data_IF_048134501010
#
_entry.id   IF_048134501010
#
_cell.length_a   1.000
_cell.length_b   1.000
_cell.length_c   1.000
_cell.angle_alpha   90.00
_cell.angle_beta   90.00
_cell.angle_gamma   90.00
#
_symmetry.space_group_name_H-M   'P 1'
#
loop_
_entity.id
_entity.type
_entity.pdbx_description
1 polymer ?
#
# COMPACT_ATOMS: atom_id res chain seq x y z
N UNK A 1 18.90 7.66 14.87
CA UNK A 1 18.27 6.31 13.57
C UNK A 1 16.54 6.58 12.90
N UNK A 2 16.13 6.90 13.95
CA UNK A 2 14.49 6.83 14.03
C UNK A 2 14.47 7.89 13.06
N UNK A 3 15.18 9.24 13.01
CA UNK A 3 14.96 10.27 11.90
C UNK A 3 15.78 10.13 10.34
N UNK A 4 16.17 9.28 10.45
CA UNK A 4 16.82 8.60 9.25
C UNK A 4 16.16 7.81 8.24
N UNK A 5 15.41 6.89 9.40
CA UNK A 5 14.52 6.05 8.94
C UNK A 5 12.93 6.74 8.11
N UNK A 6 12.87 7.98 9.17
CA UNK A 6 11.73 8.17 8.90
C UNK A 6 11.91 9.25 7.33
N UNK A 7 13.02 9.58 7.27
CA UNK A 7 13.93 11.11 6.06
C UNK A 7 13.67 9.67 5.04
N UNK A 8 14.13 8.65 4.68
CA UNK A 8 13.95 7.27 3.71
C UNK A 8 12.36 7.10 3.86
N UNK A 9 11.85 7.07 4.59
CA UNK A 9 10.31 6.66 3.94
C UNK A 9 9.54 7.92 3.85
N UNK A 10 9.54 9.02 4.09
CA UNK A 10 9.63 9.87 3.31
C UNK A 10 10.08 10.39 1.99
N UNK A 11 10.94 10.05 1.46
CA UNK A 11 11.44 10.14 0.40
C UNK A 11 10.68 9.14 -0.80
N UNK A 12 10.67 7.91 -0.01
CA UNK A 12 10.11 6.82 -0.79
C UNK A 12 8.62 7.25 -0.87
N UNK A 13 7.45 7.59 -0.08
CA UNK A 13 6.44 7.47 0.16
C UNK A 13 6.28 9.05 -1.15
N UNK A 14 6.85 10.00 -1.16
CA UNK A 14 6.90 10.91 -2.02
C UNK A 14 7.19 10.40 -3.34
N UNK A 15 7.74 9.56 -3.49
CA UNK A 15 7.99 8.97 -5.14
C UNK A 15 6.74 8.36 -5.20
N UNK A 16 6.53 7.34 -4.36
CA UNK A 16 5.33 6.77 -5.21
C UNK A 16 4.33 7.75 -5.37
N UNK A 17 4.30 8.46 -4.78
CA UNK A 17 2.78 9.46 -4.81
C UNK A 17 3.23 10.53 -6.18
N UNK A 18 4.26 10.67 -6.60
CA UNK A 18 4.57 11.35 -7.47
C UNK A 18 4.37 10.66 -8.43
N UNK A 19 4.88 9.60 -8.90
CA UNK A 19 4.98 8.38 -10.23
C UNK A 19 3.32 8.38 -9.75
N UNK A 20 2.31 7.95 -8.87
CA UNK A 20 1.10 7.52 -9.31
C UNK A 20 0.15 9.14 -9.60
N UNK A 21 0.66 9.79 -9.65
CA UNK A 21 -0.17 10.71 -10.02
C UNK A 21 0.44 11.32 -11.36
N UNK A 22 0.86 10.41 -11.88
CA UNK A 22 1.34 10.71 -13.78
C UNK A 22 1.12 9.82 -14.43
N UNK A 23 -0.32 9.24 -14.01
CA UNK A 23 -1.28 8.25 -15.18
C UNK A 23 -0.51 7.43 -15.71
N UNK A 24 0.56 6.42 -15.27
CA UNK A 24 1.46 5.59 -16.00
C UNK A 24 0.42 4.62 -15.77
N UNK A 25 1.41 3.52 -16.33
CA UNK A 25 1.21 2.20 -16.28
C UNK A 25 1.51 1.39 -14.85
N UNK A 26 0.80 0.32 -14.50
CA UNK A 26 1.78 0.08 -12.83
C UNK A 26 2.84 -0.35 -13.32
N UNK A 27 3.28 -1.65 -14.57
CA UNK A 27 4.18 -1.32 -14.66
C UNK A 27 5.53 -0.33 -15.00
N UNK A 28 5.00 0.52 -15.37
CA UNK A 28 6.02 1.58 -15.57
C UNK A 28 6.48 2.22 -14.61
N UNK A 29 5.48 2.43 -13.64
CA UNK A 29 5.46 3.12 -11.87
C UNK A 29 6.55 1.85 -11.28
N UNK A 30 6.45 0.51 -11.33
CA UNK A 30 6.98 -0.33 -10.74
C UNK A 30 8.72 -0.26 -11.40
N UNK A 31 8.63 -0.39 -12.90
CA UNK A 31 10.28 -0.33 -13.14
C UNK A 31 10.26 1.10 -12.14
N UNK A 32 9.92 2.44 -12.55
CA UNK A 32 10.73 3.75 -11.82
C UNK A 32 11.20 3.54 -10.52
N UNK A 33 10.09 2.94 -9.62
CA UNK A 33 10.33 2.43 -8.10
C UNK A 33 11.23 1.42 -8.08
N UNK A 34 11.44 0.28 -9.12
CA UNK A 34 12.72 -0.57 -9.13
C UNK A 34 13.92 0.50 -9.30
N UNK A 35 14.20 1.16 -10.30
CA UNK A 35 15.20 1.86 -10.37
C UNK A 35 15.85 3.16 -9.04
N UNK A 36 14.82 3.48 -9.03
CA UNK A 36 15.12 4.56 -7.36
C UNK A 36 15.62 3.81 -6.23
N UNK A 37 14.98 2.86 -6.07
CA UNK A 37 15.05 2.26 -4.75
C UNK A 37 16.60 1.74 -4.74
N UNK A 38 17.14 1.14 -5.89
CA UNK A 38 18.57 0.39 -6.06
C UNK A 38 19.28 1.41 -5.86
N UNK A 39 19.09 2.78 -6.70
CA UNK A 39 20.16 3.85 -6.54
C UNK A 39 19.97 4.51 -5.31
N UNK A 40 19.27 4.46 -4.12
CA UNK A 40 18.79 4.92 -2.67
C UNK A 40 19.86 3.80 -2.12
N UNK A 41 19.72 2.07 -2.40
CA UNK A 41 20.42 1.49 -1.64
C UNK A 41 21.88 1.64 -2.12
N UNK A 42 22.27 1.82 -3.36
CA UNK A 42 23.73 2.03 -4.09
C UNK A 42 24.14 3.39 -2.80
N UNK A 43 23.43 4.49 -3.10
CA UNK A 43 24.10 5.69 -2.23
C UNK A 43 23.95 5.18 -0.19
N UNK A 44 23.04 4.59 0.34
CA UNK A 44 23.19 4.49 1.43
C UNK A 44 24.21 3.10 1.78
N UNK A 45 24.79 2.48 0.95
CA UNK A 45 25.87 0.95 0.89
C UNK A 45 26.84 2.01 0.97
N UNK A 46 27.12 3.19 0.06
CA UNK A 46 28.07 4.08 0.08
C UNK A 46 28.56 5.11 1.36
N UNK A 47 27.54 5.32 1.83
CA UNK A 47 27.56 5.85 2.95
C UNK A 47 28.03 5.30 4.06
N UNK A 48 27.43 4.34 4.40
CA UNK A 48 27.66 3.26 5.33
C UNK A 48 28.97 3.26 5.50
N UNK A 49 29.41 2.20 4.38
CA UNK A 49 30.86 2.03 4.08
C UNK A 49 31.91 3.01 4.85
N UNK A 50 31.51 4.39 4.29
CA UNK A 50 32.09 5.54 4.55
C UNK A 50 32.09 5.90 6.15
N UNK A 51 31.56 6.16 6.61
CA UNK A 51 30.81 6.69 8.10
C UNK A 51 31.59 5.95 9.28
N UNK A 52 30.97 4.12 8.53
CA UNK A 52 31.14 3.08 9.55
C UNK A 52 29.54 3.80 10.73
N UNK A 53 29.19 2.14 11.53
CA UNK A 53 28.61 2.12 12.64
C UNK A 53 29.02 3.15 13.84
N UNK A 54 28.60 4.13 14.92
CA UNK A 54 28.86 4.44 16.05
C UNK A 54 29.01 3.51 16.65
N UNK A 55 28.42 1.98 17.05
CA UNK A 55 28.44 1.49 17.80
C UNK A 55 27.52 -0.11 17.29
N UNK A 56 27.46 -1.23 18.04
CA UNK A 56 26.79 -2.12 17.45
C UNK A 56 25.27 -2.34 17.35
N UNK A 57 24.48 -1.73 18.34
CA UNK A 57 23.56 -1.27 18.35
C UNK A 57 22.75 -0.43 17.11
N UNK A 58 23.93 0.50 16.67
CA UNK A 58 23.24 1.11 15.33
C UNK A 58 23.26 0.15 14.24
N UNK A 59 24.77 -0.79 14.17
CA UNK A 59 24.34 -1.86 13.01
C UNK A 59 23.37 -2.76 12.79
N UNK A 60 22.78 -3.14 13.98
CA UNK A 60 21.92 -3.97 14.53
C UNK A 60 20.82 -3.46 13.90
N UNK A 61 20.34 -2.26 14.07
CA UNK A 61 18.92 -1.28 14.15
C UNK A 61 19.08 -1.40 12.33
N UNK A 62 20.16 -1.23 11.68
CA UNK A 62 20.17 -0.62 10.34
C UNK A 62 19.83 -2.18 9.53
N UNK A 63 20.48 -2.78 10.54
CA UNK A 63 20.16 -4.41 9.34
C UNK A 63 18.70 -5.13 10.05
N UNK A 64 18.21 -4.74 11.05
CA UNK A 64 17.16 -5.37 11.12
C UNK A 64 16.19 -3.91 10.73
N UNK A 65 16.14 -3.16 11.17
CA UNK A 65 14.83 -1.99 10.84
C UNK A 65 14.67 -1.16 9.55
N UNK A 66 16.15 -0.93 9.38
CA UNK A 66 16.33 0.16 7.79
C UNK A 66 16.25 -0.84 6.52
N UNK A 67 17.51 -1.19 6.44
CA UNK A 67 17.99 -1.78 5.05
C UNK A 67 16.67 -2.56 4.69
N UNK A 68 16.37 -3.51 5.31
CA UNK A 68 15.53 -4.73 4.80
C UNK A 68 13.78 -3.69 4.42
N UNK A 69 13.56 -2.14 4.86
CA UNK A 69 12.30 -2.00 4.55
C UNK A 69 12.89 -1.40 2.62
N UNK A 70 13.84 -0.97 2.33
CA UNK A 70 13.80 -0.40 1.20
C UNK A 70 14.54 -1.26 0.28
N UNK A 71 15.60 -2.63 0.71
CA UNK A 71 15.16 -3.89 0.17
C UNK A 71 13.94 -4.09 -0.34
N UNK A 72 13.28 -4.80 1.12
CA UNK A 72 11.43 -5.31 0.45
C UNK A 72 11.51 -4.51 -0.12
N UNK A 73 10.98 -3.33 -0.62
CA UNK A 73 9.73 -2.36 -1.52
C UNK A 73 10.77 -2.66 -2.55
N UNK A 74 12.03 -2.29 -3.21
CA UNK A 74 12.37 -3.04 -4.24
C UNK A 74 12.34 -4.18 -4.59
N UNK A 75 12.26 -5.59 -4.00
CA UNK A 75 11.93 -6.45 -4.58
C UNK A 75 10.55 -6.77 -4.97
N UNK A 76 9.84 -6.10 -3.95
CA UNK A 76 8.26 -5.71 -4.36
C UNK A 76 7.93 -5.12 -5.54
N UNK A 77 8.41 -4.12 -5.84
CA UNK A 77 8.33 -3.53 -7.23
C UNK A 77 8.93 -4.45 -8.29
N UNK A 78 10.00 -4.71 -8.52
CA UNK A 78 11.01 -6.06 -9.06
C UNK A 78 9.65 -6.70 -9.50
N UNK A 79 9.13 -7.04 -8.79
CA UNK A 79 7.98 -8.73 -8.91
C UNK A 79 6.55 -7.81 -9.46
N UNK A 80 6.53 -6.51 -8.74
CA UNK A 80 5.17 -5.99 -9.90
C UNK A 80 5.31 -5.77 -10.83
N UNK A 81 6.65 -5.10 -11.32
CA UNK A 81 6.91 -5.50 -12.95
C UNK A 81 7.00 -6.41 -13.69
N UNK A 82 7.38 -7.35 -13.32
CA UNK A 82 7.06 -9.22 -13.85
C UNK A 82 5.78 -9.59 -14.03
N UNK A 83 4.87 -9.11 -12.99
CA UNK A 83 3.55 -9.68 -12.66
C UNK A 83 2.88 -8.98 -13.81
N UNK A 84 3.03 -7.65 -13.70
CA UNK A 84 1.81 -6.78 -14.68
C UNK A 84 3.08 -6.80 -16.47
N UNK A 85 3.84 -7.18 -16.09
CA UNK A 85 4.30 -7.28 -17.68
C UNK A 85 4.09 -9.00 -18.36
N UNK A 86 3.99 -9.78 -17.09
CA UNK A 86 3.57 -11.09 -17.89
C UNK A 86 2.42 -11.24 -18.21
N UNK A 87 1.39 -10.71 -17.63
CA UNK A 87 -0.25 -10.46 -17.53
C UNK A 87 -1.12 -10.83 -19.10
N UNK A 88 -1.14 -12.03 -19.77
CA UNK A 88 -1.24 -12.03 -21.26
C UNK A 88 -2.55 -11.08 -21.37
N UNK A 89 -3.87 -10.37 -20.88
CA UNK A 89 -5.06 -9.95 -20.78
C UNK A 89 -5.06 -8.75 -19.74
N UNK A 90 -6.09 -7.60 -19.92
CA UNK A 90 -5.85 -6.60 -19.23
C UNK A 90 -7.51 -6.62 -18.42
N UNK A 91 -8.28 -7.36 -18.66
CA UNK A 91 -9.47 -7.87 -18.37
C UNK A 91 -9.71 -9.02 -18.60
N UNK A 92 -11.34 -9.74 -17.72
CA UNK A 92 -11.91 -10.62 -17.79
C UNK A 92 -11.47 -11.87 -16.94
N UNK A 93 -11.85 -13.11 -17.31
CA UNK A 93 -11.58 -14.22 -16.39
C UNK A 93 -10.48 -15.04 -16.60
N UNK A 94 -9.60 -14.57 -17.54
CA UNK A 94 -8.54 -14.88 -17.78
C UNK A 94 -7.59 -14.04 -16.69
N UNK A 95 -7.44 -12.62 -16.90
CA UNK A 95 -7.01 -11.56 -15.90
C UNK A 95 -7.00 -12.02 -14.63
N UNK A 96 -8.08 -12.35 -14.27
CA UNK A 96 -8.69 -12.49 -12.69
C UNK A 96 -7.56 -13.78 -12.25
N UNK A 97 -8.10 -15.20 -13.15
CA UNK A 97 -7.55 -16.82 -12.71
C UNK A 97 -6.10 -16.15 -12.99
N UNK A 98 -4.88 -15.13 -13.72
CA UNK A 98 -3.86 -14.95 -13.43
C UNK A 98 -3.83 -14.33 -12.19
N UNK A 99 -3.78 -13.67 -11.76
CA UNK A 99 -3.37 -12.66 -10.41
C UNK A 99 -3.79 -14.28 -9.15
N UNK A 100 -4.79 -15.19 -9.39
CA UNK A 100 -5.24 -16.18 -8.09
C UNK A 100 -4.28 -17.26 -8.45
N UNK A 101 -3.62 -17.16 -9.90
CA UNK A 101 -2.54 -18.18 -9.71
C UNK A 101 -1.12 -17.57 -9.28
N UNK A 102 -0.97 -16.52 -9.38
CA UNK A 102 0.08 -16.04 -8.76
C UNK A 102 -0.12 -15.42 -7.01
N UNK A 103 -0.96 -15.52 -6.42
CA UNK A 103 -1.12 -15.24 -5.26
C UNK A 103 -1.29 -16.90 -5.06
N UNK A 104 -1.62 -17.90 -5.60
CA UNK A 104 -1.42 -19.44 -4.89
C UNK A 104 0.02 -19.64 -5.25
N UNK A 105 0.88 -19.24 -5.83
CA UNK A 105 2.44 -19.48 -6.41
C UNK A 105 3.07 -18.98 -4.80
N UNK A 106 2.58 -17.48 -4.78
CA UNK A 106 3.02 -16.64 -3.83
C UNK A 106 2.91 -17.63 -2.51
N UNK A 107 1.59 -18.18 -2.11
CA UNK A 107 1.63 -18.46 -0.73
C UNK A 107 2.90 -19.53 -0.69
N UNK A 108 2.22 -20.42 -1.45
CA UNK A 108 3.08 -21.96 -1.66
C UNK A 108 5.19 -21.55 -1.39
N UNK A 109 5.42 -20.67 -1.64
CA UNK A 109 6.57 -19.98 -1.87
C UNK A 109 7.35 -19.46 -0.59
N UNK A 110 5.96 -18.82 0.20
CA UNK A 110 6.47 -18.30 0.92
C UNK A 110 6.32 -19.21 2.58
N UNK A 111 5.07 -20.06 2.12
CA UNK A 111 5.22 -21.49 3.09
C UNK A 111 6.60 -22.28 3.61
N UNK A 112 6.84 -22.73 2.01
CA UNK A 112 7.88 -23.51 2.18
C UNK A 112 9.58 -22.72 2.37
N UNK A 113 10.07 -21.54 1.95
CA UNK A 113 11.18 -20.87 2.31
C UNK A 113 11.17 -19.82 3.45
N UNK A 114 10.31 -19.92 3.90
CA UNK A 114 10.24 -18.67 5.15
C UNK A 114 9.16 -19.31 6.41
N UNK A 115 8.10 -19.56 6.22
CA UNK A 115 7.34 -19.74 7.23
C UNK A 115 7.78 -20.94 8.35
N UNK A 116 8.20 -21.96 8.00
CA UNK A 116 8.49 -22.86 8.48
C UNK A 116 10.18 -22.62 9.47
N UNK A 117 10.54 -21.69 9.10
CA UNK A 117 11.83 -21.99 9.97
C UNK A 117 12.25 -21.40 11.49
N UNK A 118 12.95 -21.34 12.19
CA UNK A 118 13.18 -20.37 13.64
C UNK A 118 13.36 -19.15 13.46
N UNK A 119 13.83 -18.58 12.09
CA UNK A 119 14.33 -17.03 12.24
C UNK A 119 12.63 -16.40 12.14
N UNK A 120 11.80 -17.18 10.88
CA UNK A 120 10.42 -16.56 11.42
C UNK A 120 9.54 -16.41 12.25
N UNK A 121 9.97 -17.33 13.40
CA UNK A 121 9.59 -17.07 14.70
C UNK A 121 9.75 -15.76 14.96
N UNK A 122 11.19 -16.17 15.06
CA UNK A 122 12.08 -14.96 16.30
C UNK A 122 11.83 -13.53 15.68
N UNK A 123 11.64 -13.49 14.27
CA UNK A 123 11.22 -11.75 13.52
C UNK A 123 9.83 -12.04 14.33
N UNK A 124 9.01 -12.54 13.72
CA UNK A 124 7.32 -12.38 14.35
C UNK A 124 6.98 -11.91 15.30
N UNK A 125 8.12 -12.63 16.25
CA UNK A 125 7.41 -12.28 18.08
C UNK A 125 8.13 -11.04 18.35
N UNK A 126 9.21 -10.25 17.41
CA UNK A 126 9.34 -9.27 17.85
C UNK A 126 10.79 -9.08 19.37
N UNK A 127 11.06 -10.17 19.11
CA UNK A 127 12.61 -11.04 20.14
C UNK A 127 13.48 -10.28 19.50
N UNK A 128 14.44 -9.91 20.53
CA UNK A 128 15.96 -9.36 20.52
C UNK A 128 16.83 -10.22 21.04
N UNK A 129 16.63 -11.30 21.41
CA UNK A 129 18.02 -12.07 22.07
C UNK A 129 18.50 -13.07 21.18
N UNK A 130 18.47 -12.69 20.02
CA UNK A 130 19.58 -12.90 19.05
C UNK A 130 19.69 -11.87 18.35
N UNK A 131 19.46 -10.48 18.07
CA UNK A 131 19.67 -9.70 17.00
C UNK A 131 21.43 -9.29 17.22
N UNK A 132 21.99 -9.56 17.73
CA UNK A 132 23.87 -9.24 18.12
C UNK A 132 24.13 -10.81 16.98
N UNK A 133 23.55 -12.08 17.17
CA UNK A 133 23.79 -13.11 15.58
C UNK A 133 23.12 -12.94 14.39
N UNK A 134 22.16 -12.25 14.35
CA UNK A 134 21.17 -11.99 13.13
C UNK A 134 21.69 -10.81 12.32
N UNK A 135 22.35 -9.33 13.25
CA UNK A 135 21.91 -8.67 12.42
C UNK A 135 23.61 -7.66 12.59
N UNK A 136 24.69 -8.25 12.68
CA UNK A 136 25.84 -8.22 12.52
C UNK A 136 26.49 -8.51 11.45
N UNK A 137 27.57 -7.79 11.21
CA UNK A 137 28.03 -8.29 9.50
C UNK A 137 29.31 -9.13 9.81
N UNK A 138 29.36 -10.36 9.28
CA UNK A 138 30.02 -11.55 9.07
C UNK A 138 29.91 -12.49 10.29
N UNK A 139 28.68 -12.22 10.92
CA UNK A 139 28.07 -13.35 11.70
C UNK A 139 27.43 -14.24 10.85
N UNK A 140 27.87 -15.44 10.07
CA UNK A 140 27.56 -16.19 9.31
C UNK A 140 27.50 -17.57 10.03
N UNK A 141 26.59 -18.41 10.96
CA UNK A 141 26.50 -19.75 11.02
C UNK A 141 26.28 -21.03 9.69
N UNK A 142 27.61 -21.40 9.27
CA UNK A 142 27.01 -22.56 8.44
C UNK A 142 26.65 -23.79 8.60
N UNK A 143 26.53 -23.84 10.30
CA UNK A 143 25.71 -25.56 10.11
C UNK A 143 24.51 -24.97 10.70
N UNK A 144 23.88 -23.84 10.47
CA UNK A 144 22.02 -23.61 10.07
C UNK A 144 21.89 -23.83 9.04
N UNK A 145 22.43 -24.31 7.68
CA UNK A 145 21.79 -24.72 6.59
C UNK A 145 21.57 -23.93 6.04
N UNK A 146 22.03 -22.83 5.59
CA UNK A 146 21.61 -21.53 4.82
C UNK A 146 21.25 -22.18 3.33
N UNK A 147 20.74 -21.39 2.70
CA UNK A 147 20.31 -21.30 1.20
C UNK A 147 21.86 -20.70 0.70
N UNK A 148 21.92 -21.46 -0.81
CA UNK A 148 23.06 -21.13 -1.74
C UNK A 148 23.56 -19.50 -1.71
N UNK A 149 22.25 -18.57 -1.78
CA UNK A 149 22.15 -17.28 -1.70
C UNK A 149 23.15 -16.48 -0.96
N UNK A 150 23.43 -16.83 0.34
CA UNK A 150 24.22 -16.33 1.16
C UNK A 150 25.65 -16.77 0.64
N UNK A 151 26.04 -17.20 -0.26
CA UNK A 151 27.41 -17.59 -1.19
C UNK A 151 27.87 -16.26 -2.09
N UNK A 152 26.59 -15.44 -2.70
CA UNK A 152 26.98 -14.85 -3.64
C UNK A 152 26.32 -13.29 -3.21
N UNK A 153 26.25 -13.18 -1.48
CA UNK A 153 25.60 -11.79 -1.14
C UNK A 153 26.90 -10.91 -1.01
N UNK A 154 26.83 -10.10 -1.10
CA UNK A 154 27.57 -9.01 -0.51
C UNK A 154 27.79 -8.95 1.08
N UNK A 155 28.80 -9.29 1.54
CA UNK A 155 28.59 -9.69 2.61
C UNK A 155 29.62 -8.53 3.84
N UNK A 156 29.72 -7.25 2.75
CA UNK A 156 30.31 -6.27 3.38
C UNK A 156 29.35 -5.28 3.71
N UNK A 157 28.10 -5.69 3.38
CA UNK A 157 26.60 -4.55 3.38
C UNK A 157 25.58 -5.21 3.30
N UNK A 158 25.64 -6.90 3.79
CA UNK A 158 24.37 -7.48 3.88
C UNK A 158 24.34 -8.71 5.25
N UNK A 159 23.61 -8.84 5.77
CA UNK A 159 23.50 -10.26 6.56
C UNK A 159 23.03 -11.04 5.71
N UNK A 160 23.21 -12.63 6.77
CA UNK A 160 21.93 -13.34 5.56
C UNK A 160 20.45 -12.92 6.12
N UNK A 161 20.26 -12.12 7.63
CA UNK A 161 19.18 -12.23 7.81
C UNK A 161 18.20 -11.11 7.40
N UNK A 162 19.09 -9.66 7.25
CA UNK A 162 18.11 -8.77 7.05
C UNK A 162 17.69 -8.85 5.35
N UNK A 163 18.19 -9.58 4.56
CA UNK A 163 17.66 -10.31 3.22
C UNK A 163 16.55 -11.13 3.41
N UNK A 164 16.55 -11.77 4.09
CA UNK A 164 15.45 -12.57 4.69
C UNK A 164 13.73 -11.53 5.67
N UNK A 165 14.33 -10.61 6.04
CA UNK A 165 13.27 -9.66 6.53
C UNK A 165 13.04 -8.60 4.82
N UNK A 166 13.65 -8.52 4.43
CA UNK A 166 13.58 -7.73 2.96
C UNK A 166 12.71 -8.86 2.00
N UNK A 167 12.82 -10.18 2.36
CA UNK A 167 12.15 -10.83 1.37
C UNK A 167 10.69 -11.05 2.22
N UNK A 168 10.31 -11.54 3.48
CA UNK A 168 9.06 -11.19 4.45
C UNK A 168 7.97 -10.30 4.17
N UNK A 169 9.01 -8.51 3.99
CA UNK A 169 8.22 -7.32 3.79
C UNK A 169 7.72 -7.81 2.32
N UNK A 170 8.52 -7.70 1.25
CA UNK A 170 8.29 -7.90 -0.22
C UNK A 170 7.09 -9.04 -0.37
N UNK A 171 6.87 -9.93 0.32
CA UNK A 171 5.73 -11.18 0.45
C UNK A 171 4.54 -10.38 0.88
N UNK A 172 4.88 -10.09 1.92
CA UNK A 172 3.29 -9.07 2.91
C UNK A 172 2.56 -7.96 1.57
N UNK A 173 4.06 -7.31 1.25
CA UNK A 173 3.11 -6.42 0.22
C UNK A 173 3.06 -6.86 -0.91
N UNK A 174 3.19 -7.94 -1.44
CA UNK A 174 2.76 -8.63 -2.89
C UNK A 174 1.43 -9.17 -2.55
N UNK A 175 0.99 -10.08 -1.37
CA UNK A 175 0.09 -10.80 -1.02
C UNK A 175 -0.85 -9.26 -1.32
N UNK A 176 -1.07 -8.23 -0.08
CA UNK A 176 -1.97 -7.33 -0.40
C UNK A 176 -2.38 -6.90 -1.67
N UNK A 177 -0.98 -6.48 -2.68
CA UNK A 177 -1.26 -6.09 -3.61
C UNK A 177 -1.89 -7.36 -4.63
N UNK A 178 -1.49 -8.52 -5.02
CA UNK A 178 -2.44 -9.51 -5.53
C UNK A 178 -3.66 -9.51 -5.17
N UNK A 179 -3.96 -9.55 -3.37
CA UNK A 179 -5.47 -9.38 -3.08
C UNK A 179 -6.30 -8.49 -3.98
N UNK A 180 -5.37 -6.90 -3.77
CA UNK A 180 -6.36 -5.81 -4.57
C UNK A 180 -6.96 -6.19 -6.18
N UNK A 181 -6.09 -7.51 -6.58
CA UNK A 181 -6.38 -7.25 -8.54
C UNK A 181 -7.32 -8.90 -8.03
N UNK A 182 -7.33 -9.87 -7.31
CA UNK A 182 -8.25 -10.38 -7.38
C UNK A 182 -9.46 -10.15 -6.53
N UNK A 183 -10.03 -9.29 -5.89
CA UNK A 183 -10.92 -8.72 -5.46
C UNK A 183 -10.88 -6.94 -5.05
N UNK A 184 -11.06 -6.70 -6.18
CA UNK A 184 -11.03 -5.20 -5.60
C UNK A 184 -12.26 -4.46 -5.05
N UNK A 185 -13.35 -5.71 -4.99
CA UNK A 185 -14.45 -5.15 -3.97
C UNK A 185 -14.41 -5.56 -2.28
N UNK A 186 -13.43 -6.82 -2.56
CA UNK A 186 -13.20 -7.26 -0.56
C UNK A 186 -11.90 -6.78 -0.01
N UNK A 187 -11.23 -6.23 -0.46
CA UNK A 187 -10.22 -5.55 0.14
C UNK A 187 -10.15 -4.10 0.72
N UNK A 188 -11.39 -3.47 -0.10
CA UNK A 188 -11.78 -1.77 0.31
C UNK A 188 -12.00 -1.91 2.22
N UNK A 189 -12.66 -3.07 2.59
CA UNK A 189 -12.35 -2.70 3.80
C UNK A 189 -11.64 -2.86 4.98
N UNK A 190 -10.38 -3.22 4.45
CA UNK A 190 -9.29 -3.62 5.14
C UNK A 190 -7.93 -2.58 4.75
N UNK A 191 -7.89 -2.04 3.82
CA UNK A 191 -6.57 -1.32 3.07
C UNK A 191 -7.17 0.14 4.03
N UNK A 192 -8.47 0.74 4.45
CA UNK A 192 -8.77 1.89 5.02
C UNK A 192 -8.70 1.75 6.29
N UNK A 193 -8.53 0.62 7.08
CA UNK A 193 -8.85 0.22 8.54
C UNK A 193 -7.39 0.22 9.07
N UNK A 194 -6.24 0.13 8.23
CA UNK A 194 -4.50 -0.35 8.52
C UNK A 194 -4.06 0.92 7.91
N UNK A 195 -4.36 2.21 7.15
CA UNK A 195 -3.65 2.90 6.56
C UNK A 195 -3.82 4.41 8.07
N UNK A 196 -2.96 4.94 8.54
CA UNK A 196 -2.11 5.59 9.46
C UNK A 196 -2.82 7.31 8.53
N UNK A 197 -3.06 7.36 7.61
CA UNK A 197 -2.99 8.73 6.40
C UNK A 197 -3.85 8.79 6.00
N UNK A 198 -5.80 8.85 6.57
CA UNK A 198 -6.52 9.04 6.22
C UNK A 198 -7.40 10.20 7.49
N UNK A 199 -6.87 10.55 8.12
CA UNK A 199 -7.67 11.61 8.98
C UNK A 199 -7.95 12.19 9.26
N UNK A 200 -8.36 13.23 7.71
CA UNK A 200 -8.29 14.61 7.52
C UNK A 200 -9.48 14.85 6.95
N UNK A 201 -10.21 13.99 6.48
CA UNK A 201 -11.35 13.71 5.09
C UNK A 201 -12.40 13.31 6.31
N UNK A 202 -13.57 14.67 6.57
CA UNK A 202 -14.80 14.34 7.47
C UNK A 202 -15.83 15.19 6.63
N UNK A 203 -16.84 14.48 7.10
CA UNK A 203 -18.06 15.27 6.45
C UNK A 203 -19.19 15.78 7.12
N UNK A 204 -18.93 17.46 7.15
CA UNK A 204 -19.57 18.55 8.01
C UNK A 204 -20.58 19.15 7.80
N UNK A 205 -21.41 18.70 6.65
CA UNK A 205 -22.79 18.92 6.52
C UNK A 205 -23.53 17.51 7.57
N UNK A 206 -24.60 17.91 7.06
CA UNK A 206 -26.09 17.10 7.33
C UNK A 206 -25.70 15.63 6.71
N UNK A 207 -26.64 15.04 7.43
CA UNK A 207 -26.48 13.38 7.07
C UNK A 207 -27.19 12.98 5.60
N UNK A 208 -28.25 13.88 5.60
CA UNK A 208 -29.29 14.04 4.76
C UNK A 208 -28.98 15.08 3.35
N UNK A 209 -27.76 15.60 3.60
CA UNK A 209 -27.32 16.27 2.54
C UNK A 209 -26.47 15.43 1.65
N UNK A 210 -25.75 14.65 2.54
CA UNK A 210 -24.75 13.38 1.69
C UNK A 210 -25.47 12.40 1.32
N UNK A 211 -26.50 11.68 1.70
CA UNK A 211 -27.82 11.11 0.95
C UNK A 211 -27.93 11.75 -0.19
N UNK A 212 -28.38 13.27 0.01
CA UNK A 212 -28.90 13.58 -1.29
C UNK A 212 -27.66 13.95 -2.41
N UNK A 213 -26.56 13.69 -2.22
CA UNK A 213 -25.54 13.91 -3.44
C UNK A 213 -25.18 12.95 -4.01
N UNK A 214 -25.73 11.67 -2.86
CA UNK A 214 -25.87 10.33 -3.14
C UNK A 214 -26.54 10.06 -4.35
N UNK A 215 -27.78 10.32 -3.98
CA UNK A 215 -28.86 10.23 -4.94
C UNK A 215 -28.73 10.59 -6.52
N UNK A 216 -28.19 12.25 -5.86
CA UNK A 216 -28.19 12.96 -7.31
C UNK A 216 -26.94 11.98 -8.41
N UNK A 217 -25.79 11.62 -8.16
CA UNK A 217 -24.64 11.08 -8.78
C UNK A 217 -25.29 9.59 -9.38
N UNK A 218 -26.37 9.08 -8.04
CA UNK A 218 -26.77 7.67 -8.72
C UNK A 218 -27.79 8.08 -9.64
N UNK A 219 -28.50 8.99 -9.86
CA UNK A 219 -29.78 9.53 -10.62
C UNK A 219 -29.01 9.30 -12.09
N UNK A 220 -27.78 10.94 -12.15
CA UNK A 220 -27.05 11.11 -13.11
C UNK A 220 -26.44 9.91 -13.80
N UNK A 221 -26.12 9.02 -13.23
CA UNK A 221 -25.60 7.76 -14.05
C UNK A 221 -23.96 7.83 -14.35
N UNK A 222 -23.31 8.96 -13.10
CA UNK A 222 -21.84 9.55 -14.10
C UNK A 222 -20.64 9.07 -13.12
N UNK A 223 -21.23 7.63 -12.65
CA UNK A 223 -19.97 6.80 -12.13
C UNK A 223 -20.24 5.62 -12.60
N UNK A 224 -19.13 5.17 -13.05
CA UNK A 224 -18.67 3.42 -12.94
C UNK A 224 -19.91 2.65 -14.46
N UNK A 225 -19.67 3.16 -15.74
CA UNK A 225 -20.38 3.41 -16.69
C UNK A 225 -22.10 2.71 -16.60
N UNK A 226 -22.51 3.46 -15.65
CA UNK A 226 -24.07 3.22 -15.27
C UNK A 226 -24.47 1.75 -14.46
N UNK A 227 -23.20 1.25 -13.85
CA UNK A 227 -23.59 -0.18 -13.40
C UNK A 227 -23.69 -0.27 -11.54
N UNK A 228 -23.41 0.73 -11.15
CA UNK A 228 -23.34 0.92 -9.62
C UNK A 228 -24.68 1.38 -9.38
N UNK A 229 -25.30 0.19 -8.20
CA UNK A 229 -26.03 0.01 -7.19
C UNK A 229 -26.14 1.32 -6.19
N UNK A 230 -27.30 2.21 -5.76
CA UNK A 230 -27.37 3.40 -5.06
C UNK A 230 -26.96 2.69 -3.08
N UNK A 231 -27.54 1.14 -2.76
CA UNK A 231 -26.40 1.18 -1.65
C UNK A 231 -24.58 0.96 -1.73
N UNK A 232 -24.31 0.74 -2.92
CA UNK A 232 -23.06 0.17 -2.88
C UNK A 232 -22.34 1.77 -2.82
N UNK A 233 -22.92 2.91 -3.90
CA UNK A 233 -22.28 3.96 -3.59
C UNK A 233 -22.49 4.80 -2.55
N UNK A 234 -23.59 4.31 -1.54
CA UNK A 234 -23.84 5.18 -0.09
C UNK A 234 -22.73 4.15 0.66
N UNK A 235 -22.25 3.50 0.70
CA UNK A 235 -20.91 2.51 0.98
C UNK A 235 -20.16 3.31 0.95
N UNK A 236 -19.48 3.03 -0.05
CA UNK A 236 -18.57 4.25 -0.89
C UNK A 236 -18.47 5.45 0.27
N UNK A 237 -19.57 6.47 -0.11
CA UNK A 237 -19.59 7.77 0.60
C UNK A 237 -19.57 7.84 2.18
N UNK A 238 -20.15 6.47 3.03
CA UNK A 238 -20.06 6.60 4.21
C UNK A 238 -18.61 5.90 4.95
N UNK A 239 -17.83 5.18 4.08
CA UNK A 239 -16.40 5.08 4.33
C UNK A 239 -15.30 5.75 3.73
N UNK A 240 -16.25 6.63 2.99
CA UNK A 240 -14.83 8.03 2.26
C UNK A 240 -14.83 9.30 3.54
N UNK A 241 -16.46 9.76 4.16
CA UNK A 241 -16.09 10.35 5.16
C UNK A 241 -16.71 9.72 6.22
N UNK A 242 -16.73 8.64 6.55
CA UNK A 242 -16.58 8.51 8.08
C UNK A 242 -17.63 8.53 8.57
N UNK A 243 -18.71 8.51 8.27
CA UNK A 243 -20.53 8.94 8.31
C UNK A 243 -21.38 8.45 8.28
N UNK A 244 -22.09 7.00 9.17
CA UNK A 244 -23.01 6.22 8.67
C UNK A 244 -23.99 7.47 8.03
N UNK A 245 -24.67 6.39 7.32
CA UNK A 245 -26.00 6.47 5.98
C UNK A 245 -26.53 5.66 6.61
N UNK A 246 -27.19 5.87 7.56
CA UNK A 246 -28.69 4.53 8.26
C UNK A 246 -29.69 5.56 7.28
N UNK A 247 -30.87 4.33 6.87
CA UNK A 247 -32.25 4.80 6.43
C UNK A 247 -32.43 5.42 5.18
N UNK A 248 -30.96 5.45 3.95
CA UNK A 248 -30.88 6.07 2.78
C UNK A 248 -32.27 6.47 2.14
N UNK A 249 -32.71 5.12 1.74
CA UNK A 249 -33.44 5.14 0.81
C UNK A 249 -35.28 6.21 1.18
N UNK A 250 -35.51 5.96 3.27
CA UNK A 250 -36.63 6.48 3.89
C UNK A 250 -36.11 8.33 3.93
N UNK A 251 -34.90 8.12 4.40
CA UNK A 251 -34.60 10.00 4.21
C UNK A 251 -34.62 10.15 2.84
N UNK A 252 -34.14 10.07 1.59
CA UNK A 252 -34.70 10.37 -0.02
C UNK A 252 -36.11 10.31 0.00
N UNK A 253 -37.11 9.44 0.38
CA UNK A 253 -38.54 9.51 0.30
C UNK A 253 -39.17 10.98 1.12
N UNK A 254 -38.25 11.04 2.04
CA UNK A 254 -38.90 12.22 2.94
C UNK A 254 -37.98 13.38 2.03
N UNK A 255 -37.16 13.85 1.58
CA UNK A 255 -36.84 14.74 0.60
C UNK A 255 -37.73 15.03 -0.77
N UNK A 256 -38.37 14.35 -1.03
CA UNK A 256 -39.41 14.49 -2.09
C UNK A 256 -41.03 14.98 -1.83
N UNK A 257 -41.32 15.15 -0.70
CA UNK A 257 -42.39 15.82 -0.20
C UNK A 257 -42.15 16.98 1.23
N UNK A 258 -40.38 17.06 0.85
CA UNK A 258 -39.86 18.24 2.29
C UNK A 258 -40.69 19.37 1.47
N UNK A 259 -40.81 20.67 2.53
CA UNK A 259 -40.99 21.99 2.03
C UNK A 259 -40.07 22.65 1.72
N UNK A 260 -40.10 23.52 0.49
CA UNK A 260 -39.00 24.01 0.21
C UNK A 260 -38.74 23.48 -1.53
N UNK A 261 -37.05 23.39 -1.55
CA UNK A 261 -36.44 22.96 -2.83
C UNK A 261 -36.29 21.37 -2.21
N UNK A 262 -36.68 20.46 -3.53
CA UNK A 262 -36.42 19.10 -3.64
C UNK A 262 -35.11 18.89 -3.15
N UNK A 263 -34.04 19.79 -3.87
CA UNK A 263 -32.69 19.17 -4.37
C UNK A 263 -31.84 20.56 -3.62
N UNK A 264 -32.29 21.03 -1.88
CA UNK A 264 -31.68 22.20 -1.98
C UNK A 264 -30.31 22.03 -1.45
N UNK A 265 -29.84 20.95 -0.80
CA UNK A 265 -28.00 20.36 -0.68
C UNK A 265 -27.41 20.88 -2.33
N UNK A 266 -27.89 20.47 -3.39
CA UNK A 266 -27.15 20.60 -4.62
C UNK A 266 -27.73 22.22 -4.97
N UNK A 267 -28.75 22.56 -4.71
CA UNK A 267 -28.99 23.58 -5.14
C UNK A 267 -27.72 25.07 -4.10
N UNK A 268 -27.42 24.80 -3.24
CA UNK A 268 -26.75 25.39 -2.34
C UNK A 268 -25.60 25.35 -3.09
N UNK A 269 -24.79 23.85 -3.55
CA UNK A 269 -23.69 23.26 -4.15
C UNK A 269 -23.58 24.19 -5.19
N UNK A 270 -24.53 24.42 -6.15
CA UNK A 270 -24.58 25.26 -7.53
C UNK A 270 -24.61 26.35 -7.20
N UNK A 271 -25.04 27.35 -6.35
CA UNK A 271 -24.59 28.21 -5.78
C UNK A 271 -23.52 28.60 -5.82
N UNK A 272 -22.58 27.89 -4.61
CA UNK A 272 -21.61 27.59 -4.06
C UNK A 272 -20.47 28.15 -5.04
N UNK A 273 -20.47 26.71 -6.24
CA UNK A 273 -19.50 26.48 -7.50
C UNK A 273 -19.97 27.98 -8.42
N UNK A 274 -20.99 28.71 -8.76
CA UNK A 274 -20.77 29.45 -9.45
C UNK A 274 -20.42 31.18 -9.07
N UNK A 275 -20.44 31.20 -7.57
CA UNK A 275 -19.70 32.23 -6.43
C UNK A 275 -18.45 31.77 -6.61
N UNK A 276 -17.93 30.66 -6.79
CA UNK A 276 -16.49 30.21 -6.74
C UNK A 276 -15.86 30.64 -8.07
N UNK A 277 -16.88 30.25 -9.13
CA UNK A 277 -15.86 30.44 -10.50
C UNK A 277 -16.15 32.21 -10.64
N UNK A 278 -17.08 32.82 -10.08
CA UNK A 278 -17.49 34.21 -10.13
C UNK A 278 -16.16 35.23 -9.55
N UNK A 279 -15.67 34.36 -8.64
CA UNK A 279 -14.09 35.02 -7.80
C UNK A 279 -13.37 34.99 -8.83
N UNK A 280 -13.00 36.11 -9.11
CA UNK A 280 -11.77 36.26 -10.41
C UNK A 280 -10.68 36.21 -10.26
N UNK A 281 -9.99 34.86 -10.58
CA UNK A 281 -8.38 35.07 -10.21
C UNK A 281 -7.28 36.25 -10.15
#
# INVERSE_FOLDING_TARGET
MQILLSKIFSKIHHQEDKLSSQMMSTAKEAYQMTLFLNEMLCTIKVETLKNKFSDEQQEIDFFKNIKPQILGKLIYYNKIFRIETTCPVNSGKIHQSYYENELKCLKIKYRDSICNENFYRYYRSGRTDRDYTYFRLGQINYHEGLNSDVFETDLTFSTYYDNKIAHIIANELLYTYLLTKISPDEDRDMVLINGNGNKDISWTNSQNALIELVYALYASNSIADRKIGIRKLALIFQVLFRTPLNDIHHSFHRMKTRAGSRTAFLDQLKISLEEYMDKNL
#
